data_IF_022037967537
#
_entry.id   IF_022037967537
#
_cell.length_a   1.000
_cell.length_b   1.000
_cell.length_c   1.000
_cell.angle_alpha   90.00
_cell.angle_beta   90.00
_cell.angle_gamma   90.00
#
_symmetry.space_group_name_H-M   'P 1'
#
loop_
_entity.id
_entity.type
_entity.pdbx_description
1 polymer ?
#
# COMPACT_ATOMS: atom_id res chain seq x y z
N UNK A 1 13.38 11.36 17.80
CA UNK A 1 12.35 11.12 18.46
C UNK A 1 11.68 10.30 18.31
N UNK A 2 11.70 9.17 19.37
CA UNK A 2 10.62 7.99 19.31
C UNK A 2 9.39 8.90 19.74
N UNK A 3 8.66 9.43 18.66
CA UNK A 3 6.98 9.73 18.98
C UNK A 3 6.36 8.57 19.02
N UNK A 4 5.45 8.37 20.26
CA UNK A 4 4.79 7.08 21.13
C UNK A 4 3.80 7.00 19.69
N UNK A 5 4.59 5.68 18.83
CA UNK A 5 3.72 4.88 17.95
C UNK A 5 2.28 4.71 18.43
N UNK A 6 1.09 5.09 17.65
CA UNK A 6 0.00 4.50 18.25
C UNK A 6 -0.01 2.75 18.21
N UNK A 7 -0.20 2.38 19.16
CA UNK A 7 -0.93 0.88 19.00
C UNK A 7 -2.00 0.20 19.20
N UNK A 8 -2.48 -0.78 19.02
CA UNK A 8 -3.98 -1.29 19.42
C UNK A 8 -3.67 -2.97 19.24
N UNK A 9 -4.27 -3.02 20.85
CA UNK A 9 -4.70 -4.47 20.61
C UNK A 9 -5.40 -5.18 20.02
N UNK A 10 -4.74 -6.49 19.09
CA UNK A 10 -6.35 -6.85 18.27
C UNK A 10 -6.81 -7.92 19.05
N UNK A 11 -6.05 -8.68 19.57
CA UNK A 11 -7.44 -9.92 20.53
C UNK A 11 -5.85 -10.37 21.78
N UNK A 12 -6.44 -10.56 22.42
CA UNK A 12 -5.42 -11.09 23.83
C UNK A 12 -6.04 -12.63 24.62
N UNK A 13 -5.06 -13.60 24.30
CA UNK A 13 -5.60 -14.75 24.98
C UNK A 13 -4.75 -15.20 26.07
N UNK A 14 -4.93 -15.48 27.59
CA UNK A 14 -4.42 -16.08 28.15
C UNK A 14 -3.21 -14.65 28.87
N UNK A 15 -1.98 -15.27 28.35
CA UNK A 15 -0.82 -14.31 28.58
C UNK A 15 -0.10 -13.44 27.40
N UNK A 16 -0.75 -13.85 26.13
CA UNK A 16 -0.50 -13.26 24.61
C UNK A 16 -1.45 -12.43 24.27
N UNK A 17 -0.79 -11.28 23.42
CA UNK A 17 -1.34 -10.76 22.84
C UNK A 17 -0.91 -10.26 21.70
N UNK A 18 -1.74 -10.18 20.51
CA UNK A 18 -1.38 -9.64 19.40
C UNK A 18 -1.45 -8.31 19.12
N UNK A 19 -0.66 -7.40 18.85
CA UNK A 19 -0.78 -5.75 18.89
C UNK A 19 -0.24 -5.95 17.26
N UNK A 20 -0.90 -4.28 16.68
CA UNK A 20 -1.18 -3.52 15.72
C UNK A 20 -0.60 -2.17 15.83
N UNK A 21 0.05 -1.98 15.24
CA UNK A 21 1.28 -1.07 14.66
C UNK A 21 0.94 -0.02 13.47
N UNK A 22 -0.38 0.97 13.66
CA UNK A 22 -0.70 1.52 12.43
C UNK A 22 0.27 2.16 11.20
N UNK A 23 1.38 2.65 11.74
CA UNK A 23 1.80 3.82 11.08
C UNK A 23 2.91 2.68 10.13
N UNK A 24 3.52 1.58 10.35
CA UNK A 24 4.19 0.47 9.97
C UNK A 24 3.23 -0.09 8.91
N UNK A 25 2.29 -0.20 8.95
CA UNK A 25 1.34 -1.02 7.78
C UNK A 25 1.22 -0.23 6.17
N UNK A 26 1.61 -0.81 5.77
CA UNK A 26 1.48 -0.76 4.55
C UNK A 26 -0.04 -1.40 3.27
N UNK A 27 -0.72 -1.61 3.98
CA UNK A 27 -2.41 -2.20 3.59
C UNK A 27 -2.12 -3.00 2.41
N UNK A 28 -1.00 -4.19 2.70
CA UNK A 28 -0.61 -5.69 1.83
C UNK A 28 -1.66 -6.53 1.52
N UNK A 29 -2.28 -6.72 3.13
CA UNK A 29 -3.02 -7.89 3.20
C UNK A 29 -2.39 -9.07 3.28
N UNK A 30 -1.10 -9.24 3.11
CA UNK A 30 -0.45 -10.74 3.35
C UNK A 30 -0.89 -11.10 4.57
N UNK A 31 -0.91 -10.46 6.14
CA UNK A 31 -1.94 -11.24 7.20
C UNK A 31 -3.06 -11.85 6.70
N UNK A 32 -3.83 -10.75 6.39
CA UNK A 32 -5.32 -11.59 5.79
C UNK A 32 -4.87 -13.01 5.29
N UNK A 33 -4.30 -12.96 3.93
CA UNK A 33 -3.55 -14.23 3.34
C UNK A 33 -3.40 -15.41 4.22
N UNK A 34 -3.12 -14.76 5.12
CA UNK A 34 -2.01 -16.06 6.00
C UNK A 34 -3.43 -16.99 6.87
N UNK A 35 -4.03 -16.06 7.59
CA UNK A 35 -4.85 -15.63 8.55
C UNK A 35 -5.81 -16.77 8.85
N UNK A 36 -5.68 -18.06 9.35
CA UNK A 36 -6.26 -19.56 9.23
C UNK A 36 -7.70 -19.60 9.37
N UNK A 37 -7.76 -18.17 10.21
CA UNK A 37 -9.77 -17.84 10.48
C UNK A 37 -10.34 -17.06 9.82
N UNK A 38 -9.11 -16.49 8.88
CA UNK A 38 -10.18 -15.19 7.93
C UNK A 38 -10.80 -14.23 8.29
N UNK A 39 -10.06 -13.62 10.01
CA UNK A 39 -10.96 -13.00 11.25
C UNK A 39 -10.06 -11.19 10.84
N UNK A 40 -8.98 -11.46 10.00
CA UNK A 40 -8.30 -10.05 9.93
C UNK A 40 -8.84 -9.75 8.22
N UNK A 41 -9.27 -8.52 7.92
CA UNK A 41 -9.73 -7.55 6.71
C UNK A 41 -8.88 -6.74 6.81
N UNK A 42 -8.21 -6.42 5.30
CA UNK A 42 -8.17 -4.75 4.89
C UNK A 42 -9.12 -3.79 4.58
N UNK A 43 -9.08 -2.47 4.77
CA UNK A 43 -10.28 -1.83 4.52
C UNK A 43 -9.76 -0.95 2.99
N UNK A 44 -10.34 0.14 2.90
CA UNK A 44 -10.36 1.33 1.44
C UNK A 44 -8.66 1.91 1.98
N UNK A 45 -7.67 0.88 1.24
CA UNK A 45 -6.47 0.96 0.85
C UNK A 45 -6.33 2.38 0.51
N UNK A 46 -6.49 2.56 -0.96
CA UNK A 46 -6.78 3.98 -1.84
C UNK A 46 -6.98 5.44 -1.23
N UNK A 47 -8.38 5.30 -0.29
CA UNK A 47 -9.24 5.94 0.49
C UNK A 47 -7.94 6.88 1.31
N UNK A 48 -7.70 6.02 2.39
CA UNK A 48 -7.06 6.14 2.95
C UNK A 48 -5.53 6.60 3.19
N UNK A 49 -4.90 6.02 1.98
CA UNK A 49 -3.84 6.35 1.70
C UNK A 49 -3.59 7.98 0.95
N UNK A 50 -5.07 8.35 0.18
CA UNK A 50 -4.43 9.47 0.01
C UNK A 50 -5.52 10.88 0.95
N UNK A 51 -5.76 10.13 2.39
CA UNK A 51 -5.89 11.67 3.67
C UNK A 51 -7.71 11.45 3.23
N UNK A 52 -8.40 10.57 2.26
CA UNK A 52 -9.72 11.07 2.16
C UNK A 52 -10.66 10.27 3.67
N UNK A 53 -10.10 9.65 4.43
CA UNK A 53 -10.99 8.43 5.48
C UNK A 53 -9.79 8.26 6.53
N UNK A 54 -9.84 9.09 7.91
CA UNK A 54 -9.77 8.50 8.95
C UNK A 54 -9.72 7.16 9.30
N UNK A 55 -9.15 6.13 9.42
CA UNK A 55 -9.31 5.00 9.39
C UNK A 55 -7.86 3.91 9.26
N UNK A 56 -7.44 2.93 9.89
CA UNK A 56 -6.55 1.45 9.63
C UNK A 56 -6.72 0.86 9.05
N UNK A 57 -5.54 0.67 7.98
CA UNK A 57 -5.63 -0.46 6.76
C UNK A 57 -6.28 -1.27 7.27
N UNK A 58 -5.81 -1.82 8.27
CA UNK A 58 -5.83 -3.57 8.87
C UNK A 58 -7.12 -3.27 10.53
N UNK A 59 -8.26 -3.99 9.94
CA UNK A 59 -9.28 -4.51 10.83
C UNK A 59 -9.23 -5.69 11.43
N UNK A 60 -9.74 -6.20 12.67
CA UNK A 60 -10.00 -7.67 12.90
C UNK A 60 -11.82 -7.39 13.55
N UNK A 61 -11.85 -8.82 12.60
CA UNK A 61 -13.55 -9.37 12.65
C UNK A 61 -14.32 -9.06 13.89
N UNK A 62 -14.04 -10.41 14.69
CA UNK A 62 -13.96 -10.71 16.25
C UNK A 62 -13.29 -11.01 16.64
N UNK A 63 -13.12 -10.05 17.87
CA UNK A 63 -11.85 -10.25 18.61
C UNK A 63 -11.25 -11.62 19.38
N UNK A 64 -12.57 -11.93 19.68
CA UNK A 64 -12.58 -13.49 20.67
C UNK A 64 -12.03 -14.39 19.88
N UNK A 65 -12.60 -14.80 18.30
CA UNK A 65 -12.41 -15.27 17.65
C UNK A 65 -11.34 -15.90 17.57
N UNK A 66 -10.06 -14.85 17.86
CA UNK A 66 -8.89 -15.20 17.05
C UNK A 66 -7.83 -15.99 17.76
N UNK A 67 -7.21 -17.26 17.43
CA UNK A 67 -6.48 -17.89 18.11
C UNK A 67 -5.58 -17.65 18.83
N UNK A 68 -4.56 -16.15 18.78
CA UNK A 68 -3.51 -15.44 18.80
C UNK A 68 -2.54 -16.27 18.38
N UNK A 69 -2.83 -17.12 17.10
CA UNK A 69 -1.75 -17.94 16.92
C UNK A 69 -0.28 -17.16 15.81
N UNK A 70 0.02 -16.18 16.09
CA UNK A 70 1.07 -15.17 15.36
C UNK A 70 1.08 -15.29 14.09
N UNK A 71 0.70 -15.89 13.14
CA UNK A 71 0.88 -16.36 11.79
C UNK A 71 0.79 -14.87 11.21
N UNK A 72 -0.21 -14.29 11.43
CA UNK A 72 -0.25 -13.14 10.51
C UNK A 72 1.26 -12.31 10.68
N UNK A 73 1.77 -11.91 12.11
CA UNK A 73 2.80 -11.48 12.62
C UNK A 73 3.95 -11.75 12.03
N UNK A 74 3.92 -13.33 11.77
CA UNK A 74 5.28 -13.76 11.52
C UNK A 74 5.34 -13.56 10.08
N UNK A 75 4.16 -13.76 9.32
CA UNK A 75 4.38 -13.22 7.64
C UNK A 75 4.46 -11.44 7.29
N UNK A 76 4.53 -10.55 8.37
CA UNK A 76 4.24 -9.42 8.31
C UNK A 76 5.49 -8.94 7.73
N UNK A 77 5.97 -8.32 6.53
CA UNK A 77 6.80 -7.73 6.19
C UNK A 77 7.38 -6.34 6.67
N UNK A 78 7.11 -5.66 7.22
CA UNK A 78 6.94 -4.10 7.25
C UNK A 78 7.59 -4.26 9.24
N UNK A 79 7.02 -5.74 9.88
CA UNK A 79 6.32 -5.55 11.65
C UNK A 79 5.77 -4.81 12.25
N UNK A 80 4.58 -4.64 11.56
CA UNK A 80 2.91 -3.63 12.05
C UNK A 80 2.50 -4.75 12.75
N UNK A 81 2.23 -6.33 12.87
CA UNK A 81 2.11 -6.71 13.64
C UNK A 81 3.45 -7.83 14.76
N UNK A 82 2.51 -7.50 15.63
CA UNK A 82 3.91 -8.43 16.73
C UNK A 82 2.89 -9.17 17.85
N UNK A 83 3.43 -9.98 18.34
CA UNK A 83 2.82 -10.98 19.33
C UNK A 83 3.57 -10.33 20.76
N UNK A 84 3.05 -10.06 21.64
CA UNK A 84 3.60 -10.11 23.15
C UNK A 84 3.21 -11.25 24.06
N UNK A 85 3.87 -12.01 24.70
CA UNK A 85 3.76 -13.13 25.72
C UNK A 85 4.46 -12.24 27.43
N UNK A 86 3.73 -12.00 28.15
CA UNK A 86 3.32 -11.38 29.60
C UNK A 86 4.59 -10.19 29.47
N UNK A 87 4.24 -9.36 28.44
CA UNK A 87 3.97 -8.00 28.31
C UNK A 87 5.48 -8.02 27.53
N UNK A 88 6.11 -9.24 26.88
CA UNK A 88 7.53 -9.09 26.05
C UNK A 88 7.66 -9.24 24.95
N UNK A 89 7.55 -8.72 23.37
CA UNK A 89 7.96 -8.86 22.07
C UNK A 89 8.42 -10.25 21.96
N UNK A 90 7.61 -11.25 21.46
CA UNK A 90 8.07 -12.68 20.68
C UNK A 90 8.76 -12.21 19.60
N UNK A 91 9.53 -12.06 19.68
CA UNK A 91 9.88 -11.40 18.05
C UNK A 91 11.42 -12.90 17.85
N UNK A 92 11.52 -13.98 17.13
CA UNK A 92 12.58 -14.59 16.69
C UNK A 92 13.12 -14.68 15.03
N UNK A 93 13.45 -15.91 15.11
CA UNK A 93 14.00 -15.93 13.58
C UNK A 93 12.75 -16.66 12.87
N UNK A 94 11.79 -16.89 13.47
CA UNK A 94 10.20 -16.93 12.56
C UNK A 94 9.64 -16.02 12.35
N UNK A 95 9.90 -14.61 12.39
CA UNK A 95 9.09 -13.80 12.24
C UNK A 95 9.82 -12.69 10.63
N UNK A 96 9.25 -12.56 9.46
CA UNK A 96 9.85 -12.25 8.70
C UNK A 96 10.27 -11.01 8.72
N UNK A 97 10.58 -10.35 9.40
CA UNK A 97 10.55 -8.97 9.56
C UNK A 97 12.05 -8.72 10.43
N UNK A 98 12.25 -9.89 11.42
CA UNK A 98 13.22 -10.30 12.00
C UNK A 98 14.45 -11.51 11.29
N UNK A 99 13.93 -11.80 10.19
CA UNK A 99 14.04 -12.47 9.75
C UNK A 99 15.20 -12.38 8.72
N UNK A 100 14.72 -11.04 7.70
CA UNK A 100 15.12 -10.27 7.11
C UNK A 100 16.08 -9.67 7.35
N UNK A 101 17.32 -9.48 6.32
CA UNK A 101 18.78 -9.15 6.93
C UNK A 101 18.18 -7.07 6.70
N UNK A 102 18.66 -6.60 7.61
CA UNK A 102 18.13 -5.12 7.28
C UNK A 102 18.92 -4.09 6.39
N UNK A 103 18.55 -2.86 6.41
CA UNK A 103 18.97 -2.47 4.24
C UNK A 103 20.44 -2.12 5.34
N UNK A 104 21.66 -2.22 4.82
CA UNK A 104 23.10 -1.41 5.42
C UNK A 104 24.11 -0.90 4.28
N UNK A 105 24.69 -0.11 5.41
CA UNK A 105 25.74 1.10 4.49
C UNK A 105 26.99 0.17 4.66
N UNK A 106 28.47 -0.31 3.49
CA UNK A 106 29.20 -0.52 3.94
C UNK A 106 29.98 0.32 4.06
N UNK A 107 31.77 0.39 4.52
CA UNK A 107 32.52 1.61 4.47
C UNK A 107 32.98 1.72 2.72
N UNK A 108 32.53 1.66 1.65
CA UNK A 108 33.03 2.00 0.85
C UNK A 108 31.89 3.42 0.49
N UNK A 109 31.18 3.33 1.20
CA UNK A 109 29.89 4.27 0.60
C UNK A 109 30.91 6.00 1.24
N UNK A 110 30.19 7.08 0.41
CA UNK A 110 30.77 8.09 -0.12
C UNK A 110 30.36 9.62 0.40
N UNK A 111 28.90 8.95 1.03
CA UNK A 111 27.70 10.34 1.78
C UNK A 111 27.42 11.20 0.81
N UNK A 112 26.95 10.51 -0.85
CA UNK A 112 26.88 11.79 -1.69
C UNK A 112 24.96 11.62 -1.93
N UNK A 113 24.39 11.33 -1.14
CA UNK A 113 23.00 11.46 -0.78
C UNK A 113 22.06 10.87 -1.50
N UNK A 114 22.60 10.13 -2.94
CA UNK A 114 21.66 9.65 -3.89
C UNK A 114 20.75 9.04 -2.97
N UNK A 115 21.23 8.00 -1.92
CA UNK A 115 20.25 7.55 -1.39
C UNK A 115 19.02 7.82 -0.76
N UNK A 116 19.39 9.29 0.03
CA UNK A 116 18.40 10.24 0.97
C UNK A 116 17.31 10.14 -0.34
N UNK A 117 17.27 11.30 -1.42
CA UNK A 117 16.86 11.84 -2.53
C UNK A 117 16.02 10.66 -3.32
N UNK A 118 16.21 9.77 -3.45
CA UNK A 118 15.16 8.38 -4.02
C UNK A 118 14.74 7.56 -3.21
N UNK A 119 14.75 7.58 -1.65
CA UNK A 119 14.01 6.76 -0.87
C UNK A 119 12.51 7.07 -0.76
N UNK A 120 11.26 6.22 -1.48
CA UNK A 120 10.21 6.49 -1.61
C UNK A 120 9.70 6.67 -0.08
N UNK A 121 10.29 6.22 1.12
CA UNK A 121 9.94 5.84 2.09
C UNK A 121 10.07 6.91 2.98
N UNK A 122 11.51 8.14 2.69
CA UNK A 122 12.54 9.30 3.52
C UNK A 122 12.95 8.23 4.82
N UNK A 123 13.37 7.14 4.71
CA UNK A 123 14.08 6.25 5.61
C UNK A 123 15.63 6.88 6.35
N UNK A 124 16.39 7.83 5.07
CA UNK A 124 17.69 7.39 4.95
C UNK A 124 17.89 8.86 5.22
N UNK A 125 19.01 9.23 6.32
CA UNK A 125 19.58 10.58 6.25
C UNK A 125 21.32 10.62 6.02
N UNK A 126 22.07 11.24 5.86
CA UNK A 126 23.11 11.62 5.16
C UNK A 126 23.41 12.55 5.07
N UNK A 127 24.30 12.44 6.62
CA UNK A 127 25.25 13.69 7.20
C UNK A 127 26.52 14.06 6.08
N UNK A 128 26.91 15.18 5.86
CA UNK A 128 28.18 15.08 5.12
C UNK A 128 29.12 16.94 5.29
N UNK A 129 30.45 16.11 5.36
CA UNK A 129 30.98 17.16 5.89
C UNK A 129 32.61 17.37 4.70
N UNK A 130 33.26 18.46 4.20
CA UNK A 130 34.81 18.29 3.16
C UNK A 130 35.24 18.07 4.52
N UNK A 131 36.56 17.25 4.42
CA UNK A 131 37.37 16.98 4.81
C UNK A 131 38.23 17.95 5.66
N UNK A 132 38.43 17.91 6.53
CA UNK A 132 39.49 19.43 6.97
C UNK A 132 40.94 18.76 7.14
N UNK A 133 40.99 17.43 6.57
CA UNK A 133 42.77 17.36 6.16
C UNK A 133 43.33 17.85 5.05
N UNK A 134 42.52 18.73 4.22
CA UNK A 134 42.88 19.71 2.85
C UNK A 134 42.51 18.84 1.76
N UNK A 135 42.01 17.28 1.92
CA UNK A 135 41.79 16.50 0.66
C UNK A 135 40.21 16.61 0.55
N UNK A 136 40.32 16.78 -0.75
CA UNK A 136 38.29 17.07 -1.23
C UNK A 136 37.97 15.73 -1.29
N UNK A 137 37.29 15.35 -0.34
CA UNK A 137 36.98 13.59 0.39
C UNK A 137 35.74 14.99 0.95
N UNK A 138 34.38 14.00 1.14
CA UNK A 138 33.32 13.91 1.59
C UNK A 138 33.54 13.21 2.77
N UNK A 139 33.17 13.57 4.48
CA UNK A 139 33.22 12.80 5.39
C UNK A 139 31.83 12.66 6.10
N UNK A 140 31.49 11.77 6.64
CA UNK A 140 29.89 11.51 6.75
C UNK A 140 29.65 10.56 7.44
N UNK A 141 28.01 10.52 7.29
CA UNK A 141 27.60 9.13 7.99
C UNK A 141 26.22 8.58 7.08
N UNK A 142 25.95 7.88 7.17
CA UNK A 142 24.68 7.86 6.06
C UNK A 142 24.03 6.55 7.39
N UNK A 143 22.72 6.79 7.60
CA UNK A 143 21.86 6.18 8.64
C UNK A 143 20.61 6.00 7.66
N UNK A 144 20.40 4.61 8.35
CA UNK A 144 18.94 3.99 7.30
C UNK A 144 18.37 3.90 8.59
N UNK A 145 17.03 3.96 8.84
CA UNK A 145 15.74 3.83 9.52
C UNK A 145 15.36 2.57 8.92
N UNK A 146 15.92 1.36 9.75
CA UNK A 146 15.12 0.17 9.39
C UNK A 146 13.55 -0.25 10.01
N UNK A 147 13.27 0.75 10.39
CA UNK A 147 11.71 0.55 11.12
C UNK A 147 11.18 1.01 9.74
N UNK A 148 11.22 2.01 9.38
CA UNK A 148 10.59 3.12 8.10
C UNK A 148 11.11 1.87 6.53
N UNK A 149 12.18 1.37 6.64
CA UNK A 149 12.50 0.80 5.25
C UNK A 149 11.66 -0.38 5.02
N UNK A 150 11.34 -0.02 3.80
CA UNK A 150 10.51 -1.22 3.20
C UNK A 150 11.12 -2.46 1.95
N UNK A 151 12.44 -2.23 2.23
CA UNK A 151 13.23 -2.94 1.22
C UNK A 151 13.40 -3.12 -0.29
N UNK A 152 12.92 -2.01 -0.65
CA UNK A 152 12.47 -2.16 -1.91
C UNK A 152 13.90 -1.57 -2.66
N UNK A 153 15.04 -1.17 -2.68
CA UNK A 153 16.08 -1.37 -3.44
C UNK A 153 16.48 -0.36 -4.30
N UNK A 154 16.04 1.17 -3.93
CA UNK A 154 16.11 2.03 -4.70
C UNK A 154 17.82 2.84 -4.67
N UNK A 155 18.11 2.50 -2.97
CA UNK A 155 19.19 2.53 -2.37
C UNK A 155 20.55 2.27 -3.32
N UNK A 156 19.96 0.67 -3.41
CA UNK A 156 21.59 0.08 -3.76
C UNK A 156 21.31 0.29 -4.93
N UNK A 157 20.35 0.45 -6.56
CA UNK A 157 20.24 0.98 -7.13
C UNK A 157 21.42 2.14 -7.72
N UNK A 158 20.58 3.09 -7.08
CA UNK A 158 21.32 4.66 -7.14
C UNK A 158 22.71 4.48 -6.84
N UNK A 159 23.49 3.50 -5.93
CA UNK A 159 24.32 3.46 -4.93
C UNK A 159 25.59 3.60 -6.65
N UNK A 160 26.48 4.52 -6.74
CA UNK A 160 27.63 4.14 -7.61
C UNK A 160 28.81 3.79 -7.57
N UNK A 161 28.75 3.36 -5.74
CA UNK A 161 29.57 2.71 -5.50
C UNK A 161 29.17 1.10 -5.03
N UNK A 162 27.85 0.93 -4.97
CA UNK A 162 28.11 -0.18 -4.50
C UNK A 162 28.07 -0.33 -2.94
N UNK A 163 27.83 0.45 -2.27
CA UNK A 163 28.12 0.57 -0.84
C UNK A 163 26.77 0.48 -0.16
N UNK A 164 25.44 -0.30 -0.72
CA UNK A 164 24.33 -0.63 0.11
C UNK A 164 23.94 -1.75 -0.10
N UNK A 165 23.62 -2.59 0.73
CA UNK A 165 22.59 -4.40 0.39
C UNK A 165 21.31 -4.39 0.84
N UNK A 166 20.58 -4.84 0.30
CA UNK A 166 18.85 -4.80 0.45
C UNK A 166 18.84 -6.51 0.26
N UNK A 167 17.54 -6.73 1.37
CA UNK A 167 17.21 -8.50 1.16
C UNK A 167 15.74 -8.01 1.29
N UNK A 168 15.09 -8.45 -0.13
CA UNK A 168 13.36 -8.12 0.03
C UNK A 168 12.93 -9.05 0.51
N UNK A 169 11.40 -8.85 1.06
CA UNK A 169 10.84 -10.15 1.86
C UNK A 169 10.49 -11.10 0.88
N UNK A 170 10.24 -10.54 -0.78
CA UNK A 170 9.31 -11.69 -1.75
C UNK A 170 9.45 -11.52 -2.81
N UNK A 171 9.74 -13.12 -3.58
CA UNK A 171 9.79 -12.78 -5.26
C UNK A 171 8.66 -13.25 -5.31
N UNK A 172 7.89 -12.37 -6.84
CA UNK A 172 6.82 -12.71 -7.25
C UNK A 172 6.82 -12.28 -9.00
N UNK A 173 5.42 -12.40 -9.00
CA UNK A 173 4.78 -12.10 -10.27
C UNK A 173 3.72 -10.43 -9.94
N UNK A 174 3.62 -9.68 -10.87
CA UNK A 174 2.82 -8.64 -11.18
C UNK A 174 2.45 -8.68 -12.20
N UNK A 175 1.24 -8.52 -12.56
CA UNK A 175 0.18 -8.49 -14.07
C UNK A 175 -0.85 -7.46 -13.99
N UNK A 176 -0.89 -6.85 -15.00
CA UNK A 176 -2.36 -5.84 -14.74
C UNK A 176 -2.71 -5.76 -16.27
N UNK A 177 -4.20 -6.19 -15.90
CA UNK A 177 -4.97 -6.29 -17.57
C UNK A 177 -5.45 -4.66 -18.10
N UNK A 178 -4.83 -4.44 -19.13
CA UNK A 178 -4.61 -3.34 -19.77
C UNK A 178 -6.54 -2.73 -19.92
N UNK A 179 -7.10 -3.88 -20.38
CA UNK A 179 -8.28 -3.63 -21.03
C UNK A 179 -9.33 -3.00 -19.63
N UNK A 180 -9.06 -3.38 -18.87
CA UNK A 180 -9.72 -3.57 -17.42
C UNK A 180 -9.13 -1.83 -16.94
N UNK A 181 -7.97 -1.81 -16.38
CA UNK A 181 -7.29 -0.84 -15.83
C UNK A 181 -7.88 0.84 -16.58
N UNK A 182 -8.51 1.84 -15.57
CA UNK A 182 -9.03 3.10 -16.05
C UNK A 182 -7.91 4.17 -15.56
N UNK A 183 -6.65 3.52 -15.57
CA UNK A 183 -5.84 4.81 -15.06
C UNK A 183 -6.47 6.06 -13.88
N UNK A 184 -6.95 5.29 -12.75
CA UNK A 184 -7.61 6.33 -11.77
C UNK A 184 -5.70 6.85 -10.87
N UNK A 185 -4.80 6.01 -10.97
CA UNK A 185 -3.97 6.20 -10.28
C UNK A 185 -3.58 5.68 -9.13
N UNK A 186 -4.58 5.03 -8.51
CA UNK A 186 -4.51 4.50 -7.30
C UNK A 186 -3.78 3.65 -6.48
N UNK A 187 -3.43 2.83 -7.99
CA UNK A 187 -2.13 1.48 -7.24
C UNK A 187 -0.85 2.26 -7.46
N UNK A 188 -0.73 3.64 -7.95
CA UNK A 188 0.44 4.27 -8.00
C UNK A 188 0.83 4.97 -6.78
N UNK A 189 0.29 5.56 -6.01
CA UNK A 189 0.01 6.63 -4.88
C UNK A 189 0.07 5.56 -3.80
N UNK A 190 -0.76 4.63 -3.66
CA UNK A 190 -0.82 3.21 -2.71
C UNK A 190 0.75 2.32 -2.94
N UNK A 191 1.89 2.56 -3.75
CA UNK A 191 2.80 2.02 -3.73
C UNK A 191 3.51 2.16 -3.03
N UNK A 192 4.60 1.62 -2.17
CA UNK A 192 4.64 1.91 -0.49
C UNK A 192 6.63 1.69 -1.44
N UNK A 193 6.85 1.19 -2.31
CA UNK A 193 8.18 1.02 -3.21
C UNK A 193 8.39 1.76 -4.26
N UNK A 194 7.57 2.97 -4.48
CA UNK A 194 7.41 3.61 -5.77
C UNK A 194 8.20 2.74 -6.78
N UNK A 195 7.15 1.36 -7.21
CA UNK A 195 7.70 0.21 -8.08
C UNK A 195 6.53 0.60 -9.14
N UNK A 196 5.37 1.17 -9.02
CA UNK A 196 4.74 1.49 -10.07
C UNK A 196 4.28 2.86 -10.37
N UNK A 197 4.25 3.37 -11.85
CA UNK A 197 4.37 4.57 -12.30
C UNK A 197 4.16 4.84 -13.66
N UNK A 198 3.24 5.86 -14.44
CA UNK A 198 3.11 6.43 -15.52
C UNK A 198 3.78 6.64 -16.04
N UNK A 199 4.41 5.43 -16.87
CA UNK A 199 5.47 6.18 -18.27
C UNK A 199 5.18 7.50 -18.98
N UNK A 200 5.83 8.56 -19.27
CA UNK A 200 6.03 9.81 -20.44
C UNK A 200 5.56 9.03 -21.37
N UNK A 201 5.48 9.54 -22.37
CA UNK A 201 5.02 9.40 -23.41
C UNK A 201 5.12 10.51 -23.93
N UNK A 202 5.75 10.40 -25.41
CA UNK A 202 5.78 11.91 -26.45
C UNK A 202 4.24 11.49 -27.34
N UNK A 203 4.22 12.81 -28.02
CA UNK A 203 2.97 13.03 -28.83
C UNK A 203 3.11 11.70 -29.45
N UNK A 204 1.66 11.06 -30.05
CA UNK A 204 1.70 9.74 -30.60
C UNK A 204 2.37 8.65 -30.26
N UNK A 205 3.08 8.72 -29.14
CA UNK A 205 3.32 7.44 -28.85
C UNK A 205 2.79 6.63 -27.78
N UNK A 206 1.98 5.01 -28.23
CA UNK A 206 1.19 4.56 -27.47
C UNK A 206 2.43 3.71 -26.28
N UNK A 207 1.95 4.17 -24.42
CA UNK A 207 2.94 3.36 -23.52
C UNK A 207 1.84 2.76 -22.82
N UNK A 208 2.12 2.21 -22.15
CA UNK A 208 0.98 1.12 -21.09
C UNK A 208 0.68 1.94 -20.05
N UNK A 209 -0.13 1.86 -19.50
CA UNK A 209 -1.37 2.97 -18.83
C UNK A 209 -0.28 3.16 -17.51
N UNK A 210 0.45 2.05 -17.01
CA UNK A 210 0.60 1.79 -15.67
C UNK A 210 2.09 0.67 -15.76
N UNK A 211 3.35 1.28 -15.73
CA UNK A 211 4.47 0.35 -15.80
C UNK A 211 4.83 0.23 -14.83
N UNK A 212 5.83 -0.87 -14.62
CA UNK A 212 5.93 -1.67 -13.04
C UNK A 212 7.34 -1.60 -13.21
N UNK A 213 8.10 -1.81 -12.17
CA UNK A 213 9.74 -1.55 -11.87
C UNK A 213 9.74 -3.33 -11.16
N UNK A 214 10.06 -4.34 -11.40
CA UNK A 214 10.45 -5.49 -11.04
C UNK A 214 11.30 -5.08 -9.66
N UNK A 215 12.04 -4.48 -10.10
CA UNK A 215 13.79 -4.59 -9.33
C UNK A 215 13.62 -3.65 -8.06
N UNK A 216 12.67 -2.80 -8.06
CA UNK A 216 11.68 -1.92 -6.79
C UNK A 216 10.78 -2.79 -6.08
N UNK A 217 9.68 -3.71 -6.52
CA UNK A 217 8.58 -4.33 -6.44
C UNK A 217 9.14 -5.63 -5.14
N UNK A 218 8.80 -5.21 -4.06
CA UNK A 218 8.67 -6.44 -3.45
C UNK A 218 7.06 -7.16 -2.99
N UNK A 219 6.26 -7.28 -3.62
CA UNK A 219 5.33 -8.18 -4.04
C UNK A 219 4.60 -8.22 -3.41
N UNK A 220 4.44 -6.91 -2.29
CA UNK A 220 3.46 -7.18 -1.18
C UNK A 220 1.91 -7.20 -1.06
N UNK A 221 1.49 -6.73 -2.17
CA UNK A 221 0.22 -7.02 -2.75
C UNK A 221 -1.07 -5.55 -2.42
N UNK A 222 -0.26 -4.85 -2.15
CA UNK A 222 -1.07 -3.14 -1.74
C UNK A 222 -1.62 -2.64 -2.96
N UNK A 223 -1.10 -2.68 -3.68
CA UNK A 223 -1.62 -2.32 -5.32
C UNK A 223 -2.82 -2.61 -6.02
N UNK A 224 -2.88 -4.49 -5.35
CA UNK A 224 -3.98 -4.95 -5.75
C UNK A 224 -5.08 -4.67 -5.05
N UNK A 225 -4.95 -4.59 -3.81
CA UNK A 225 -6.18 -4.44 -3.04
C UNK A 225 -6.65 -3.02 -2.90
N UNK A 226 -6.08 -2.19 -3.54
CA UNK A 226 -6.12 -0.43 -3.59
C UNK A 226 -6.95 -0.31 -5.24
N UNK A 227 -7.15 -1.45 -5.80
CA UNK A 227 -7.36 -1.47 -7.20
C UNK A 227 -8.69 -1.46 -7.28
N UNK A 228 -9.76 -0.43 -7.75
CA UNK A 228 -11.43 -0.26 -7.67
C UNK A 228 -12.22 -1.33 -8.63
N UNK A 229 -11.21 -1.54 -9.42
CA UNK A 229 -11.69 -2.40 -11.11
C UNK A 229 -10.93 -3.92 -11.02
N UNK A 230 -10.42 -4.25 -10.11
CA UNK A 230 -9.10 -5.34 -10.09
C UNK A 230 -8.14 -5.80 -11.07
N UNK A 231 -8.06 -4.72 -11.70
CA UNK A 231 -6.71 -4.78 -12.99
C UNK A 231 -5.26 -4.98 -12.49
N UNK A 232 -5.43 -5.59 -11.30
CA UNK A 232 -3.88 -6.09 -11.10
C UNK A 232 -3.77 -6.98 -10.25
N UNK A 233 -3.00 -8.21 -10.26
CA UNK A 233 -2.79 -9.50 -9.89
C UNK A 233 -1.56 -9.19 -9.33
N UNK A 234 -1.35 -10.02 -8.27
CA UNK A 234 0.14 -10.41 -7.50
C UNK A 234 -0.19 -11.20 -6.67
N UNK A 235 1.38 -11.97 -7.34
CA UNK A 235 1.58 -13.56 -6.55
C UNK A 235 3.16 -13.99 -6.24
N UNK A 236 2.78 -13.83 -4.89
CA UNK A 236 4.21 -14.16 -3.82
C UNK A 236 4.82 -15.78 -4.43
N UNK A 237 6.08 -15.79 -5.12
CA UNK A 237 6.11 -16.66 -5.84
C UNK A 237 7.23 -17.60 -4.40
N UNK A 238 7.91 -16.59 -4.13
CA UNK A 238 9.22 -17.23 -2.72
C UNK A 238 9.59 -16.17 -1.79
N UNK A 239 9.41 -16.62 -0.13
CA UNK A 239 9.89 -16.06 1.01
C UNK A 239 11.63 -15.97 0.33
N UNK A 240 11.77 -14.53 0.60
CA UNK A 240 13.36 -14.48 0.35
C UNK A 240 14.46 -14.78 1.16
N UNK A 241 13.81 -14.54 2.23
CA UNK A 241 14.86 -14.71 3.87
C UNK A 241 15.08 -16.09 4.08
N UNK A 242 15.96 -16.22 4.52
CA UNK A 242 16.24 -17.51 5.59
C UNK A 242 15.81 -17.64 6.91
N UNK A 243 14.44 -18.44 7.32
CA UNK A 243 13.64 -18.24 8.69
C UNK A 243 13.14 -19.62 9.21
N UNK A 244 13.00 -19.51 9.74
CA UNK A 244 12.35 -20.93 10.91
C UNK A 244 11.13 -21.05 10.24
N UNK A 245 10.76 -22.09 10.01
CA UNK A 245 9.25 -22.54 9.89
C UNK A 245 8.92 -22.01 8.66
N UNK A 246 9.53 -21.57 7.47
CA UNK A 246 9.44 -20.67 6.38
C UNK A 246 8.43 -21.95 5.57
N UNK A 247 8.39 -22.97 5.60
CA UNK A 247 7.73 -23.68 4.82
C UNK A 247 6.17 -23.79 4.73
N UNK A 248 6.30 -23.57 6.43
CA UNK A 248 4.36 -23.45 6.81
C UNK A 248 3.61 -22.03 6.36
N UNK A 249 4.06 -21.28 6.35
CA UNK A 249 4.17 -19.65 5.59
C UNK A 249 4.00 -19.76 3.28
N UNK A 250 4.83 -20.54 3.48
CA UNK A 250 4.84 -20.82 1.68
C UNK A 250 3.75 -21.13 1.42
N UNK A 251 2.98 -22.16 2.22
CA UNK A 251 1.63 -23.22 1.82
C UNK A 251 1.01 -21.89 1.88
N UNK A 252 0.86 -21.13 2.77
CA UNK A 252 -0.14 -20.07 2.94
C UNK A 252 -0.25 -18.99 1.67
N UNK A 253 1.28 -18.47 1.34
CA UNK A 253 1.29 -17.52 0.70
C UNK A 253 1.55 -17.62 -0.71
N UNK A 254 2.18 -18.38 -1.29
CA UNK A 254 3.30 -19.04 -2.28
C UNK A 254 2.10 -18.99 -3.25
N UNK A 255 1.96 -18.37 -4.74
CA UNK A 255 0.81 -18.57 -5.49
C UNK A 255 -0.73 -18.04 -4.78
N UNK A 256 -1.07 -18.12 -3.78
CA UNK A 256 -1.77 -17.60 -3.47
C UNK A 256 -2.54 -16.14 -4.12
N UNK A 257 -3.99 -15.97 -4.41
CA UNK A 257 -4.45 -14.34 -4.84
C UNK A 257 -4.12 -13.39 -3.18
N UNK A 258 -4.12 -12.22 -3.41
CA UNK A 258 -4.10 -11.27 -2.91
C UNK A 258 -5.59 -10.87 -2.66
N UNK A 259 -5.99 -11.39 -1.07
CA UNK A 259 -7.53 -10.88 -0.98
C UNK A 259 -7.99 -9.80 -1.33
N UNK A 260 -9.10 -9.72 -1.97
CA UNK A 260 -9.85 -8.21 -2.17
C UNK A 260 -10.48 -7.56 -0.67
N UNK A 261 -9.99 -6.00 -0.69
CA UNK A 261 -10.30 -4.89 0.28
C UNK A 261 -11.95 -5.70 0.99
N UNK A 262 -12.43 -5.63 2.25
CA UNK A 262 -13.62 -5.34 2.82
C UNK A 262 -13.55 -4.04 3.05
N UNK A 263 -14.45 -3.54 2.13
CA UNK A 263 -15.37 -2.28 2.11
C UNK A 263 -15.83 -1.51 3.28
N UNK A 264 -16.04 -1.16 4.51
CA UNK A 264 -16.72 -0.73 5.37
C UNK A 264 -16.82 0.58 4.71
N UNK A 265 -17.45 0.98 3.54
CA UNK A 265 -17.88 2.78 3.57
C UNK A 265 -18.75 3.05 2.48
N UNK A 266 -19.29 3.97 2.83
CA UNK A 266 -20.15 4.82 1.33
C UNK A 266 -19.94 5.95 0.83
N UNK A 267 -20.47 6.18 -0.34
CA UNK A 267 -20.42 7.51 -0.63
C UNK A 267 -21.69 8.20 -0.15
N UNK A 268 -21.39 9.15 0.49
CA UNK A 268 -22.19 10.42 0.92
C UNK A 268 -22.68 11.99 -0.22
N UNK A 269 -23.54 12.22 -0.52
CA UNK A 269 -23.58 13.21 -1.08
C UNK A 269 -24.90 14.86 -0.81
N UNK A 270 -23.47 15.84 -1.02
CA UNK A 270 -24.14 17.21 -0.14
C UNK A 270 -25.09 17.46 -1.80
N UNK A 271 -26.60 17.24 -1.91
CA UNK A 271 -27.41 18.16 -3.21
C UNK A 271 -27.07 19.45 -3.00
N UNK A 272 -27.41 19.88 -1.93
CA UNK A 272 -27.66 21.81 -1.80
C UNK A 272 -26.04 21.84 -2.40
N UNK A 273 -24.76 21.45 -2.27
CA UNK A 273 -23.38 21.81 -2.73
C UNK A 273 -23.30 21.42 -3.84
N UNK A 274 -23.92 20.50 -4.28
CA UNK A 274 -22.75 19.90 -5.90
C UNK A 274 -23.82 20.64 -7.07
N UNK A 275 -23.05 20.87 -7.83
CA UNK A 275 -22.90 21.95 -8.77
C UNK A 275 -23.38 21.62 -10.14
N UNK A 276 -23.45 20.50 -10.15
CA UNK A 276 -23.83 19.25 -11.44
C UNK A 276 -23.00 19.04 -12.72
N UNK A 277 -21.64 19.41 -12.71
CA UNK A 277 -20.17 19.17 -12.86
C UNK A 277 -19.98 18.18 -13.94
N UNK A 278 -20.52 17.03 -12.76
CA UNK A 278 -19.91 15.82 -13.88
C UNK A 278 -18.89 15.24 -13.11
N UNK A 279 -17.34 16.02 -13.13
CA UNK A 279 -16.87 15.76 -13.26
C UNK A 279 -16.01 14.02 -12.39
N UNK A 280 -17.12 13.97 -11.26
CA UNK A 280 -16.83 13.03 -10.23
C UNK A 280 -17.61 11.65 -10.80
N UNK A 281 -18.35 11.91 -11.92
CA UNK A 281 -19.13 10.65 -12.93
C UNK A 281 -17.66 9.95 -13.89
N UNK A 282 -17.13 11.23 -14.14
CA UNK A 282 -15.92 11.11 -15.37
C UNK A 282 -15.05 10.33 -14.86
N UNK A 283 -14.65 10.63 -13.87
CA UNK A 283 -13.24 10.21 -13.26
C UNK A 283 -13.34 8.70 -12.28
N UNK A 284 -14.23 8.34 -12.27
CA UNK A 284 -14.81 6.97 -11.52
C UNK A 284 -14.30 6.37 -12.49
N UNK A 285 -13.48 5.34 -12.15
CA UNK A 285 -12.44 4.17 -12.75
C UNK A 285 -13.97 3.27 -12.98
N UNK A 286 -14.97 3.08 -12.10
CA UNK A 286 -15.95 1.93 -11.70
C UNK A 286 -16.67 2.51 -12.83
N UNK A 287 -17.62 3.91 -13.05
CA UNK A 287 -17.64 4.31 -14.10
C UNK A 287 -17.34 4.10 -15.76
N UNK A 288 -16.24 4.56 -15.93
CA UNK A 288 -15.32 4.17 -16.88
C UNK A 288 -15.27 2.99 -17.41
N UNK A 289 -14.66 1.69 -16.63
CA UNK A 289 -15.03 0.17 -16.84
C UNK A 289 -16.24 -0.04 -17.71
N UNK A 290 -17.28 0.62 -17.25
CA UNK A 290 -18.43 0.11 -17.69
C UNK A 290 -19.41 0.85 -19.03
N UNK A 291 -18.55 2.37 -19.20
CA UNK A 291 -18.96 2.93 -20.74
C UNK A 291 -17.42 3.39 -21.18
N UNK A 292 -17.78 2.96 -22.42
CA UNK A 292 -16.47 3.33 -23.47
C UNK A 292 -16.19 5.04 -24.20
N UNK A 293 -17.65 5.55 -23.68
CA UNK A 293 -16.94 6.77 -24.12
C UNK A 293 -17.45 8.03 -23.01
N UNK A 294 -17.26 7.03 -22.23
CA UNK A 294 -17.16 8.35 -20.89
C UNK A 294 -15.45 7.98 -20.00
N UNK A 295 -14.98 6.55 -20.45
CA UNK A 295 -13.63 6.24 -20.61
C UNK A 295 -12.96 7.69 -21.58
N UNK A 296 -13.25 7.69 -22.51
CA UNK A 296 -12.68 8.49 -23.69
C UNK A 296 -13.37 9.83 -22.99
N UNK A 297 -13.75 9.88 -22.06
CA UNK A 297 -13.87 11.50 -21.38
C UNK A 297 -14.65 12.32 -22.33
N UNK A 298 -15.93 11.51 -22.82
CA UNK A 298 -17.22 12.45 -23.41
C UNK A 298 -18.39 11.84 -22.24
N UNK A 299 -18.94 13.49 -21.99
CA UNK A 299 -19.82 13.70 -21.10
C UNK A 299 -21.62 13.29 -21.87
N UNK A 300 -21.84 12.50 -22.03
CA UNK A 300 -22.50 11.83 -22.27
C UNK A 300 -23.57 10.66 -21.74
N UNK A 301 -24.66 11.15 -21.64
CA UNK A 301 -25.49 10.10 -20.84
C UNK A 301 -25.05 10.16 -19.47
N UNK A 302 -25.60 10.94 -18.67
CA UNK A 302 -24.68 10.85 -17.11
C UNK A 302 -25.61 10.61 -16.55
N UNK A 303 -26.70 10.19 -16.63
CA UNK A 303 -28.40 9.57 -15.64
C UNK A 303 -28.34 8.53 -15.40
N UNK A 304 -27.43 7.75 -16.36
CA UNK A 304 -27.49 6.06 -17.17
C UNK A 304 -25.72 5.81 -16.48
N UNK A 305 -25.07 6.01 -15.21
CA UNK A 305 -24.08 4.76 -14.89
C UNK A 305 -23.69 3.73 -14.22
N UNK A 306 -22.62 3.32 -13.99
CA UNK A 306 -22.71 2.30 -13.10
C UNK A 306 -22.87 2.32 -11.68
N UNK A 307 -22.28 3.93 -11.50
CA UNK A 307 -21.99 3.82 -9.85
C UNK A 307 -22.32 5.19 -9.54
N UNK A 308 -22.15 6.25 -10.79
CA UNK A 308 -22.09 7.43 -10.13
C UNK A 308 -22.89 8.36 -11.11
N UNK A 309 -24.24 9.33 -11.07
CA UNK A 309 -24.21 9.73 -12.32
C UNK A 309 -25.03 11.09 -11.96
N UNK A 310 -25.51 11.75 -12.61
CA UNK A 310 -26.12 13.25 -12.47
C UNK A 310 -27.84 12.96 -13.04
N UNK A 311 -28.47 13.39 -12.02
CA UNK A 311 -29.67 13.84 -12.05
C UNK A 311 -30.08 15.06 -11.89
N UNK A 312 -31.27 15.34 -12.48
CA UNK A 312 -31.52 17.10 -12.41
C UNK A 312 -30.54 18.10 -11.66
N UNK A 313 -29.16 17.77 -12.18
CA UNK A 313 -28.59 18.60 -12.11
C UNK A 313 -27.83 18.25 -10.72
N UNK A 314 -28.07 17.41 -9.60
CA UNK A 314 -27.03 17.22 -8.80
C UNK A 314 -26.55 15.93 -9.22
N UNK A 315 -25.60 15.29 -8.37
CA UNK A 315 -24.94 14.42 -8.11
C UNK A 315 -25.85 12.99 -8.15
N UNK A 316 -26.10 11.58 -8.13
CA UNK A 316 -26.70 10.85 -7.78
C UNK A 316 -25.88 9.42 -7.47
N UNK A 317 -25.82 8.64 -6.99
CA UNK A 317 -25.08 7.47 -6.42
C UNK A 317 -26.40 6.29 -6.82
N UNK A 318 -25.94 6.07 -7.32
CA UNK A 318 -26.79 4.88 -7.99
C UNK A 318 -26.52 3.34 -7.66
N UNK A 319 -25.46 3.29 -7.11
CA UNK A 319 -25.33 1.79 -6.95
C UNK A 319 -24.25 1.58 -5.82
N UNK A 320 -24.76 1.56 -4.39
CA UNK A 320 -23.43 1.83 -3.30
C UNK A 320 -22.54 0.61 -3.71
N UNK A 321 -22.48 -0.34 -3.84
CA UNK A 321 -21.62 -1.69 -3.29
C UNK A 321 -20.96 -2.16 -4.73
N UNK A 322 -20.97 -1.01 -5.96
CA UNK A 322 -19.67 -1.02 -6.63
C UNK A 322 -18.56 -0.22 -6.74
N UNK A 323 -18.70 0.42 -5.39
CA UNK A 323 -17.87 1.52 -5.03
C UNK A 323 -16.67 0.85 -4.75
N UNK A 324 -15.63 1.41 -5.44
CA UNK A 324 -14.20 0.29 -4.84
C UNK A 324 -13.38 1.29 -3.79
N UNK A 325 -14.03 2.26 -3.41
CA UNK A 325 -13.31 3.05 -2.42
C UNK A 325 -12.22 3.76 -2.68
N UNK A 326 -11.88 4.05 -3.81
CA UNK A 326 -10.27 4.63 -4.55
C UNK A 326 -10.64 5.80 -4.34
N UNK A 327 -12.00 6.86 -3.79
CA UNK A 327 -12.02 8.39 -3.36
C UNK A 327 -11.40 9.46 -4.33
N UNK A 328 -11.38 8.61 -5.66
CA UNK A 328 -10.76 9.96 -7.07
C UNK A 328 -12.37 10.45 -7.33
N UNK A 329 -13.31 10.59 -7.21
CA UNK A 329 -14.63 11.47 -7.35
C UNK A 329 -14.46 12.82 -5.78
N UNK A 330 -14.03 12.12 -4.36
CA UNK A 330 -14.16 13.22 -3.92
C UNK A 330 -12.80 13.80 -3.54
N UNK A 331 -11.54 13.71 -4.27
CA UNK A 331 -10.30 14.73 -4.83
C UNK A 331 -10.94 15.79 -6.20
N UNK A 332 -11.39 14.63 -6.87
CA UNK A 332 -11.59 16.23 -8.34
C UNK A 332 -13.38 17.16 -8.00
N UNK A 333 -13.73 16.76 -6.73
CA UNK A 333 -15.20 17.61 -6.30
C UNK A 333 -14.50 19.22 -5.61
N UNK A 334 -14.78 19.68 -6.63
CA UNK A 334 -14.85 21.72 -6.26
C UNK A 334 -15.27 22.01 -5.04
N UNK A 335 -16.10 21.95 -4.72
CA UNK A 335 -17.34 22.07 -3.56
C UNK A 335 -17.17 21.05 -2.96
N UNK A 336 -16.46 20.28 -2.22
CA UNK A 336 -16.75 19.18 -1.37
C UNK A 336 -18.37 18.03 -1.49
N UNK A 337 -18.82 18.05 -2.62
CA UNK A 337 -20.26 17.65 -2.37
C UNK A 337 -20.66 16.07 -2.31
N UNK A 338 -19.13 15.35 -2.72
CA UNK A 338 -19.22 14.27 -2.88
C UNK A 338 -17.91 13.38 -1.59
N UNK A 339 -18.39 12.89 -0.76
CA UNK A 339 -17.20 12.32 0.51
C UNK A 339 -17.35 10.84 0.28
N UNK A 340 -16.11 10.12 0.98
CA UNK A 340 -16.44 8.72 1.13
C UNK A 340 -16.26 8.67 3.10
N UNK A 341 -17.57 7.65 3.41
CA UNK A 341 -17.67 7.97 4.94
C UNK A 341 -17.54 6.51 5.16
N UNK A 342 -17.09 6.20 6.45
CA UNK A 342 -16.89 4.65 7.17
C UNK A 342 -18.39 4.32 7.27
N UNK A 343 -18.82 3.11 7.00
CA UNK A 343 -20.19 2.78 7.46
C UNK A 343 -20.06 2.42 9.22
N UNK A 344 -20.39 2.97 10.33
CA UNK A 344 -20.53 2.04 11.62
C UNK A 344 -21.50 0.80 11.75
N UNK A 345 -20.63 -0.33 11.79
CA UNK A 345 -21.27 -1.40 12.14
C UNK A 345 -21.80 -1.83 13.90
N UNK A 346 -23.53 -1.61 13.33
CA UNK A 346 -23.88 -1.89 14.61
C UNK A 346 -23.49 -3.39 15.38
#
# INVERSE_FOLDING_TARGET
MQEDMRLSVFAEKKDKQLIYYPEKCIGCGTCVQACPKGNLTVGAVGAITRGLLDADFLEIKEREACLVCGICAKVCPTGALEMKQEGKTLTDMSYLSRAMKPTSVNESCVHCGLCEDICPQGCIEVTREISADGKLKLVGKTNIDTECCVHCGWCAEVCPVNAISVEKPFEGRWTRDENICQTCHTCVEVCPANAIFNKKAKPGERVEKISHRPDACIYCGACAIACPVDAIDVRKTAILPDMEKKGVLEKKLLEAPVQPAQLRTYLETDEAACLGCGNCVIVCPVNALSDRELAAGHLNNMDEKALLGVKNGRISVIDQDRCGADGTCALICPVDAIRLVKREVE
#
